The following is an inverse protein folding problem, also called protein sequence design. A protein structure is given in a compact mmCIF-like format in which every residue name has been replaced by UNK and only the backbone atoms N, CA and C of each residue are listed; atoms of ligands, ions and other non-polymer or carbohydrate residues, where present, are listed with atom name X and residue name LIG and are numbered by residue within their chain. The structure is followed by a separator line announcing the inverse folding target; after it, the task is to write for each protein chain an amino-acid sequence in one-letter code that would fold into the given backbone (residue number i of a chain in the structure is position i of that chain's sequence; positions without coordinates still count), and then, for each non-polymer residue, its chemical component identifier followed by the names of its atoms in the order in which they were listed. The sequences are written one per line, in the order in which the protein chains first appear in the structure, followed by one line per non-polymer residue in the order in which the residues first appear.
data_IF_784218517738
#
_entry.id   IF_784218517738
#
_cell.length_a   1.000
_cell.length_b   1.000
_cell.length_c   1.000
_cell.angle_alpha   90.00
_cell.angle_beta   90.00
_cell.angle_gamma   90.00
#
_symmetry.space_group_name_H-M   'P 1'
#
loop_
_entity.id
_entity.type
_entity.pdbx_description
1 polymer ?
#
# COMPACT_ATOMS: atom_id res chain seq x y z
N UNK A 1 -7.90 -23.12 -32.33
CA UNK A 1 -7.53 -22.03 -31.65
C UNK A 1 -7.62 -20.74 -30.99
N UNK A 2 -7.81 -21.00 -29.59
CA UNK A 2 -8.25 -19.72 -28.96
C UNK A 2 -7.95 -18.83 -29.14
N UNK A 3 -9.22 -17.93 -29.51
CA UNK A 3 -8.82 -16.17 -30.29
C UNK A 3 -8.38 -15.85 -28.78
N UNK A 4 -7.14 -14.63 -28.84
CA UNK A 4 -6.31 -14.08 -27.92
C UNK A 4 -7.83 -13.42 -27.11
N UNK A 5 -7.95 -13.39 -25.96
CA UNK A 5 -8.87 -12.08 -25.12
C UNK A 5 -8.43 -10.67 -25.56
N UNK A 6 -9.61 -10.26 -26.07
CA UNK A 6 -9.25 -8.65 -26.42
C UNK A 6 -8.60 -7.88 -25.40
N UNK A 7 -8.09 -6.67 -26.19
CA UNK A 7 -6.89 -6.05 -25.42
C UNK A 7 -7.73 -5.16 -24.31
N UNK A 8 -7.33 -5.59 -22.76
CA UNK A 8 -8.30 -4.61 -22.33
C UNK A 8 -8.48 -3.18 -22.16
N UNK A 9 -9.41 -2.51 -22.66
CA UNK A 9 -9.13 -0.69 -22.30
C UNK A 9 -8.33 -0.53 -21.01
N UNK A 10 -7.16 0.22 -21.74
CA UNK A 10 -6.17 0.80 -20.58
C UNK A 10 -7.37 2.04 -19.93
N UNK A 11 -8.02 1.58 -18.82
CA UNK A 11 -8.64 3.12 -18.19
C UNK A 11 -7.92 3.46 -17.35
N UNK A 12 -7.52 4.80 -17.74
CA UNK A 12 -6.42 5.81 -17.22
C UNK A 12 -7.44 6.58 -16.30
N UNK A 13 -7.31 6.54 -14.77
CA UNK A 13 -8.44 7.35 -14.36
C UNK A 13 -7.52 9.06 -13.83
N UNK A 14 -7.34 10.08 -13.86
CA UNK A 14 -6.48 10.71 -13.27
C UNK A 14 -7.49 11.39 -12.08
N UNK A 15 -6.27 12.27 -11.43
CA UNK A 15 -6.75 13.11 -9.87
C UNK A 15 -6.04 13.79 -9.83
N UNK A 16 -6.42 14.52 -8.76
CA UNK A 16 -5.61 15.88 -8.15
C UNK A 16 -5.37 14.83 -6.90
N UNK A 17 -4.05 15.28 -6.18
CA UNK A 17 -3.28 14.96 -5.15
C UNK A 17 -2.66 15.92 -4.32
N UNK A 18 -3.51 15.53 -3.08
CA UNK A 18 -2.73 16.03 -1.71
C UNK A 18 -1.73 15.42 -1.12
N UNK A 19 -0.54 15.70 -0.88
CA UNK A 19 0.88 15.11 -0.58
C UNK A 19 1.04 15.21 1.17
N UNK A 20 0.60 13.62 2.02
CA UNK A 20 1.07 14.02 3.59
C UNK A 20 2.42 13.09 3.83
N UNK A 21 2.96 13.87 4.78
CA UNK A 21 4.59 13.36 4.82
C UNK A 21 4.09 13.16 6.30
N UNK A 22 4.44 11.56 6.91
CA UNK A 22 4.65 11.67 8.20
C UNK A 22 6.15 10.80 8.99
N UNK A 23 6.46 10.89 9.85
CA UNK A 23 7.35 10.01 10.14
C UNK A 23 7.08 9.09 11.47
N UNK A 24 7.67 7.68 11.37
CA UNK A 24 6.99 6.48 12.40
C UNK A 24 8.22 6.21 13.44
N UNK A 25 7.80 6.09 14.54
CA UNK A 25 9.15 5.83 15.39
C UNK A 25 9.18 4.27 15.62
N UNK A 26 10.42 4.01 16.79
CA UNK A 26 10.24 2.63 16.83
C UNK A 26 9.62 1.34 17.20
N UNK A 27 8.94 0.75 16.83
CA UNK A 27 8.27 -0.44 16.89
C UNK A 27 6.92 0.28 16.45
N UNK A 28 6.57 1.30 16.09
CA UNK A 28 5.82 1.22 15.29
C UNK A 28 5.44 0.50 13.83
N UNK A 29 4.49 0.27 13.71
CA UNK A 29 4.16 -0.88 12.44
C UNK A 29 3.96 0.14 10.91
N UNK A 30 3.93 0.26 10.19
CA UNK A 30 3.79 1.11 8.57
C UNK A 30 2.70 0.37 8.47
N UNK A 31 1.80 -0.62 8.30
CA UNK A 31 0.50 -0.99 7.81
C UNK A 31 -0.39 -0.30 8.24
N UNK A 32 -0.18 -0.34 9.95
CA UNK A 32 -1.53 -0.01 10.87
C UNK A 32 -1.11 1.75 10.75
N UNK A 33 0.23 2.48 10.80
CA UNK A 33 0.33 3.48 10.56
C UNK A 33 -0.30 4.33 9.09
N UNK A 34 -0.40 3.64 8.35
CA UNK A 34 -1.13 3.82 6.65
C UNK A 34 -2.54 3.55 6.67
N UNK A 35 -2.73 2.31 7.22
CA UNK A 35 -4.42 2.82 7.61
C UNK A 35 -4.93 3.90 8.58
N UNK A 36 -3.96 4.16 9.59
CA UNK A 36 -4.63 5.25 10.21
C UNK A 36 -4.71 6.50 9.93
N UNK A 37 -3.49 6.87 9.24
CA UNK A 37 -3.65 7.79 8.03
C UNK A 37 -4.82 7.81 6.79
N UNK A 38 -5.02 7.28 6.64
CA UNK A 38 -6.06 6.67 5.60
C UNK A 38 -7.71 6.86 6.42
N UNK A 39 -7.71 6.51 7.81
CA UNK A 39 -9.22 6.77 8.28
C UNK A 39 -9.38 8.32 8.91
N UNK A 40 -7.56 8.83 9.09
CA UNK A 40 -8.06 10.27 9.62
C UNK A 40 -7.93 10.98 8.84
N UNK A 41 -8.15 11.29 7.35
CA UNK A 41 -8.22 11.86 6.17
C UNK A 41 -9.45 11.66 5.70
N UNK A 42 -9.99 10.12 5.89
CA UNK A 42 -10.91 9.87 5.03
C UNK A 42 -10.78 9.49 3.27
N UNK A 43 -9.87 9.58 3.16
CA UNK A 43 -9.34 9.41 1.97
C UNK A 43 -9.77 8.31 1.29
N UNK A 44 -10.67 7.90 0.08
CA UNK A 44 -10.94 6.81 -0.49
C UNK A 44 -10.21 6.57 -1.12
N UNK A 45 -8.68 6.96 -1.69
CA UNK A 45 -8.19 6.38 -2.22
C UNK A 45 -6.85 6.78 -1.99
N UNK A 46 -5.90 6.28 -1.88
CA UNK A 46 -4.20 6.57 -1.36
C UNK A 46 -3.22 5.60 -1.98
N UNK A 47 -1.70 6.44 -2.37
CA UNK A 47 -1.03 5.76 -2.49
C UNK A 47 0.06 5.74 -1.94
N UNK A 48 1.32 5.26 -1.65
CA UNK A 48 2.51 5.36 -0.83
C UNK A 48 3.50 5.97 -2.26
N UNK A 49 4.27 7.22 -1.70
CA UNK A 49 5.07 7.47 -2.83
C UNK A 49 6.15 7.15 -2.93
N UNK A 50 6.19 7.43 -2.14
CA UNK A 50 8.23 6.89 -1.02
C UNK A 50 8.08 6.60 0.51
N UNK A 51 9.02 5.66 0.53
CA UNK A 51 9.51 5.35 2.11
C UNK A 51 11.01 5.26 2.12
N UNK A 52 11.77 5.66 3.26
CA UNK A 52 13.00 5.74 3.98
C UNK A 52 13.15 5.05 5.55
N UNK A 53 13.93 4.70 5.93
CA UNK A 53 13.85 3.87 6.94
C UNK A 53 14.25 2.64 7.16
N UNK A 54 13.94 2.07 8.69
CA UNK A 54 14.55 0.58 9.26
C UNK A 54 13.62 -0.10 9.71
N UNK A 55 13.64 -1.51 9.86
CA UNK A 55 13.00 -2.28 10.80
C UNK A 55 13.65 -3.12 11.04
N UNK A 56 13.10 -3.42 12.52
CA UNK A 56 13.86 -4.64 13.04
C UNK A 56 12.72 -6.28 13.37
N UNK A 57 11.95 -5.82 12.40
CA UNK A 57 10.96 -6.90 12.16
C UNK A 57 10.21 -6.58 10.86
N UNK A 58 9.91 -7.96 10.19
CA UNK A 58 9.32 -7.87 8.69
C UNK A 58 8.53 -8.72 8.43
N UNK A 59 7.51 -8.70 8.11
CA UNK A 59 6.25 -9.68 8.27
C UNK A 59 6.57 -9.65 6.50
N UNK A 60 6.54 -10.38 5.97
CA UNK A 60 6.10 -10.21 4.29
C UNK A 60 5.76 -11.46 3.58
N UNK A 61 4.90 -11.82 2.86
CA UNK A 61 4.44 -12.76 2.52
C UNK A 61 5.13 -13.01 1.07
N UNK A 62 5.87 -14.16 0.51
CA UNK A 62 6.57 -14.15 -0.88
C UNK A 62 5.14 -14.70 -1.53
N UNK A 63 5.82 -14.73 -2.72
CA UNK A 63 4.85 -14.55 -4.04
C UNK A 63 4.75 -16.04 -4.11
N UNK A 64 3.30 -16.75 -4.27
CA UNK A 64 2.47 -17.91 -4.39
C UNK A 64 2.99 -18.89 -2.97
N UNK A 65 2.86 -18.12 -2.03
CA UNK A 65 2.68 -18.58 -0.57
C UNK A 65 1.64 -18.04 0.17
N UNK A 66 0.76 -18.82 1.20
CA UNK A 66 -0.57 -18.52 1.49
C UNK A 66 0.13 -17.79 2.34
N UNK A 67 1.11 -17.95 3.28
CA UNK A 67 1.73 -17.60 4.63
C UNK A 67 2.48 -16.26 4.77
N UNK A 68 2.52 -15.69 5.53
CA UNK A 68 3.63 -14.42 5.69
C UNK A 68 4.88 -15.22 6.59
N UNK A 69 6.19 -14.69 5.98
CA UNK A 69 7.49 -14.97 7.01
C UNK A 69 7.30 -14.13 7.96
N UNK A 70 7.81 -14.04 9.03
CA UNK A 70 8.51 -13.01 9.45
C UNK A 70 10.25 -13.15 9.72
N UNK A 71 10.62 -11.75 9.66
CA UNK A 71 12.29 -11.55 9.86
C UNK A 71 12.34 -10.72 10.56
N UNK A 72 13.28 -11.55 11.47
CA UNK A 72 13.81 -10.44 13.16
C UNK A 72 15.25 -10.00 12.08
N UNK A 73 15.50 -8.81 12.56
CA UNK A 73 17.63 -8.21 12.08
C UNK A 73 16.86 -7.13 12.59
N UNK A 74 17.79 -6.43 11.77
CA UNK A 74 18.11 -4.52 11.40
C UNK A 74 18.09 -4.43 10.01
N UNK A 75 17.36 -3.99 9.00
CA UNK A 75 16.94 -4.06 7.90
C UNK A 75 16.72 -2.79 7.33
N UNK A 76 16.98 -2.16 6.02
CA UNK A 76 17.21 -0.84 5.83
C UNK A 76 15.63 -1.23 4.52
N UNK A 77 14.67 0.39 4.47
CA UNK A 77 13.88 0.16 3.65
C UNK A 77 14.29 0.69 2.44
N UNK A 78 14.28 -0.39 1.37
CA UNK A 78 14.67 0.37 -0.31
C UNK A 78 13.64 0.54 -0.94
N UNK A 79 12.54 -0.11 -0.62
CA UNK A 79 10.87 -0.07 -1.08
C UNK A 79 10.00 -0.11 -0.50
N UNK A 80 8.94 1.15 -0.55
CA UNK A 80 7.76 0.87 0.22
C UNK A 80 6.64 1.25 -1.01
N UNK A 81 5.92 0.70 -1.41
CA UNK A 81 4.59 0.82 -2.76
C UNK A 81 3.62 0.48 -2.14
N UNK A 82 2.47 1.16 -3.26
CA UNK A 82 1.15 -0.16 -3.01
C UNK A 82 0.63 1.28 -2.54
N UNK A 83 -1.08 0.62 -2.80
CA UNK A 83 -2.23 1.38 -2.36
C UNK A 83 -3.02 1.13 -1.06
N UNK A 84 -3.66 2.16 -0.57
CA UNK A 84 -4.71 2.03 0.74
C UNK A 84 -5.75 2.66 0.60
N UNK A 85 -6.85 1.78 0.99
CA UNK A 85 -8.61 2.58 0.87
C UNK A 85 -9.21 1.76 1.77
N UNK A 86 -10.48 2.56 2.17
CA UNK A 86 -11.71 2.09 3.31
C UNK A 86 -11.38 0.63 3.77
N UNK A 87 -11.06 -0.28 2.35
CA UNK A 87 -11.49 -1.82 2.42
C UNK A 87 -10.01 -2.43 2.73
N UNK A 88 -9.18 -1.79 3.01
CA UNK A 88 -7.87 -2.20 2.90
C UNK A 88 -6.33 -1.91 2.47
N UNK A 89 -5.33 -2.37 2.32
CA UNK A 89 -4.11 -2.04 1.88
C UNK A 89 -3.56 -2.92 0.49
N UNK A 90 -3.09 -2.94 -0.26
CA UNK A 90 -1.96 -3.65 -1.01
C UNK A 90 -0.51 -3.00 -1.04
N UNK A 91 -0.12 -3.25 -0.50
CA UNK A 91 1.36 -2.84 -0.03
C UNK A 91 2.57 -3.72 -0.19
N UNK A 92 3.69 -3.59 -1.14
CA UNK A 92 4.79 -3.71 -1.30
C UNK A 92 6.14 -3.87 -0.51
N UNK A 93 6.65 -4.52 -0.15
CA UNK A 93 8.22 -3.77 0.68
C UNK A 93 9.17 -5.05 0.20
N UNK A 94 10.37 -4.27 -0.65
CA UNK A 94 11.54 -4.32 -0.24
C UNK A 94 12.44 -3.84 0.80
N UNK A 95 13.52 -4.81 1.43
CA UNK A 95 14.50 -4.32 2.56
C UNK A 95 15.98 -5.05 1.88
N UNK A 96 16.94 -4.64 2.67
CA UNK A 96 17.92 -5.28 2.40
C UNK A 96 18.64 -5.66 4.08
N UNK A 97 19.44 -6.46 3.85
CA UNK A 97 20.16 -6.67 5.46
C UNK A 97 21.36 -6.45 5.43
N UNK A 98 22.22 -6.78 6.93
CA UNK A 98 23.42 -5.94 7.07
C UNK A 98 24.32 -6.13 5.81
N UNK A 99 24.16 -7.30 5.26
CA UNK A 99 25.44 -7.99 4.35
C UNK A 99 24.78 -6.98 3.19
N UNK A 100 23.62 -6.78 2.83
CA UNK A 100 23.38 -5.79 1.38
C UNK A 100 22.73 -6.51 0.69
N UNK A 101 22.20 -8.00 1.37
CA UNK A 101 20.95 -8.74 0.68
C UNK A 101 19.47 -8.23 0.29
N UNK A 102 19.06 -8.12 -0.92
CA UNK A 102 17.84 -7.49 -0.78
C UNK A 102 16.69 -8.55 -0.67
N UNK A 103 15.61 -8.83 -0.67
CA UNK A 103 14.53 -9.28 -0.20
C UNK A 103 12.92 -8.81 -0.32
N UNK A 104 11.97 -8.97 -0.66
CA UNK A 104 10.92 -8.64 -0.14
C UNK A 104 9.51 -9.38 -0.44
N UNK A 105 8.32 -8.67 -0.99
CA UNK A 105 7.00 -9.12 -1.01
C UNK A 105 5.88 -8.57 -0.53
N UNK A 106 4.83 -8.90 -0.64
CA UNK A 106 3.02 -8.30 -0.01
C UNK A 106 3.76 -8.28 1.58
N UNK A 107 3.78 -6.63 1.90
CA UNK A 107 3.56 -6.54 3.53
C UNK A 107 2.49 -6.78 4.05
N UNK A 108 2.38 -7.41 5.28
CA UNK A 108 1.88 -7.64 6.18
C UNK A 108 1.66 -6.86 7.29
N UNK A 109 0.77 -6.85 8.32
CA UNK A 109 0.61 -6.10 9.45
C UNK A 109 1.36 -6.86 10.61
N UNK A 110 1.85 -6.19 11.49
CA UNK A 110 2.99 -7.10 12.45
C UNK A 110 4.84 -6.62 12.38
N UNK A 111 5.12 -6.12 11.42
CA UNK A 111 6.20 -4.94 10.92
C UNK A 111 6.91 -4.25 12.50
N UNK A 112 7.77 -3.85 12.40
CA UNK A 112 8.23 -2.93 13.37
C UNK A 112 9.37 -2.33 12.86
N UNK A 113 9.49 -0.56 12.82
CA UNK A 113 10.38 0.39 12.78
C UNK A 113 11.20 0.10 13.48
N UNK A 114 12.76 0.14 13.39
CA UNK A 114 13.77 0.22 14.01
C UNK A 114 14.36 1.68 14.59
N UNK A 115 14.65 2.16 13.94
CA UNK A 115 14.88 3.69 14.30
C UNK A 115 13.88 5.00 13.72
N UNK A 116 13.63 5.10 12.25
CA UNK A 116 12.58 5.65 11.36
C UNK A 116 12.16 5.27 10.19
N UNK A 117 11.28 5.62 10.10
CA UNK A 117 10.78 5.69 8.74
C UNK A 117 9.80 6.92 8.45
N UNK A 118 10.23 7.29 7.19
CA UNK A 118 9.55 8.41 7.13
C UNK A 118 8.89 8.34 5.35
N UNK A 119 7.63 8.40 5.60
CA UNK A 119 6.72 8.10 4.52
C UNK A 119 5.52 9.47 4.15
N UNK A 120 6.11 9.04 2.56
CA UNK A 120 4.82 10.44 1.57
C UNK A 120 4.06 9.50 1.36
N UNK A 121 2.93 10.06 1.32
CA UNK A 121 1.84 9.37 0.90
C UNK A 121 1.04 10.60 -0.34
N UNK A 122 0.32 9.83 -1.61
CA UNK A 122 -0.78 11.31 -2.00
C UNK A 122 -2.16 10.44 -1.91
N UNK A 123 -3.11 12.04 -1.49
CA UNK A 123 -3.69 11.47 -1.20
C UNK A 123 -5.13 11.93 -2.05
N UNK A 124 -5.67 11.02 -3.14
CA UNK A 124 -6.29 10.90 -4.71
C UNK A 124 -7.51 11.91 -4.30
N UNK A 125 -7.24 12.80 -4.80
CA UNK A 125 -9.35 13.34 -4.31
C UNK A 125 -10.39 13.25 -4.67
N UNK A 126 -9.76 12.92 -6.23
CA UNK A 126 -10.68 12.25 -7.63
C UNK A 126 -11.21 11.19 -7.34
N UNK A 127 -10.46 10.25 -6.56
CA UNK A 127 -11.21 8.68 -6.99
C UNK A 127 -11.45 8.27 -5.87
N UNK A 128 -12.26 7.13 -5.97
CA UNK A 128 -12.13 6.03 -4.82
C UNK A 128 -11.52 4.56 -5.20
N UNK A 129 -11.05 4.09 -4.45
CA UNK A 129 -10.79 2.43 -4.68
C UNK A 129 -12.15 1.65 -3.97
N UNK A 130 -11.91 0.36 -4.45
CA UNK A 130 -12.42 -0.81 -4.21
C UNK A 130 -11.90 -1.93 -4.63
N UNK A 131 -12.27 -3.19 -3.82
CA UNK A 131 -11.38 -4.56 -4.09
C UNK A 131 -12.94 -4.80 -4.21
N UNK A 132 -12.89 -5.79 -5.93
CA UNK A 132 -13.34 -6.78 -6.30
C UNK A 132 -13.34 -7.79 -6.99
N UNK A 133 -13.13 -9.18 -6.76
CA UNK A 133 -13.51 -10.46 -7.34
C UNK A 133 -13.29 -10.47 -8.48
N UNK A 134 -12.18 -10.87 -9.46
CA UNK A 134 -11.42 -10.60 -10.59
C UNK A 134 -11.43 -12.49 -10.88
N UNK A 135 -12.46 -12.82 -11.87
CA UNK A 135 -12.50 -14.25 -12.02
C UNK A 135 -10.84 -14.62 -12.51
N UNK A 136 -9.92 -13.94 -13.35
CA UNK A 136 -8.90 -14.12 -14.14
C UNK A 136 -7.86 -14.17 -13.17
N UNK A 137 -7.90 -13.78 -12.13
CA UNK A 137 -6.35 -13.54 -11.14
C UNK A 137 -6.69 -14.86 -9.95
N UNK A 138 -8.65 -14.66 -9.46
CA UNK A 138 -9.01 -15.40 -8.86
C UNK A 138 -8.97 -14.54 -7.50
N UNK A 139 -8.79 -13.56 -6.93
CA UNK A 139 -8.53 -12.65 -6.28
C UNK A 139 -9.17 -11.05 -6.48
N UNK A 140 -9.61 -10.67 -5.21
CA UNK A 140 -10.26 -9.31 -5.11
C UNK A 140 -8.89 -8.02 -5.49
N UNK A 141 -9.22 -7.73 -6.52
CA UNK A 141 -8.49 -6.67 -7.36
C UNK A 141 -8.64 -5.39 -7.55
N UNK A 142 -7.67 -4.49 -7.87
CA UNK A 142 -8.52 -3.10 -7.61
C UNK A 142 -9.34 -2.51 -8.78
N UNK A 143 -10.62 -1.86 -8.18
CA UNK A 143 -11.31 -1.05 -9.46
C UNK A 143 -11.20 0.04 -8.34
N UNK A 144 -11.34 0.92 -9.88
CA UNK A 144 -11.23 2.59 -9.30
C UNK A 144 -12.43 3.25 -10.23
N UNK A 145 -13.11 4.14 -8.96
CA UNK A 145 -13.71 4.99 -9.52
C UNK A 145 -13.94 6.29 -9.27
N UNK A 146 -14.53 7.29 -9.58
CA UNK A 146 -14.67 8.53 -9.50
C UNK A 146 -15.20 9.02 -8.32
N UNK A 147 -14.56 9.64 -7.45
CA UNK A 147 -14.96 10.05 -6.21
C UNK A 147 -16.27 10.91 -5.96
N UNK A 148 -17.13 10.36 -5.52
CA UNK A 148 -18.73 11.31 -5.30
C UNK A 148 -18.07 12.61 -4.89
N UNK A 149 -18.79 13.97 -5.55
CA UNK A 149 -18.63 14.84 -4.93
C UNK A 149 -18.90 14.88 -3.30
N UNK A 150 -18.35 15.97 -2.55
CA UNK A 150 -18.46 16.18 -1.64
C UNK A 150 -19.74 16.64 -1.38
N UNK A 151 -20.52 16.30 -0.46
CA UNK A 151 -21.80 16.24 -0.05
C UNK A 151 -21.53 17.95 0.73
N UNK A 152 -22.60 19.09 -0.31
CA UNK A 152 -22.88 20.29 -0.36
C UNK A 152 -23.11 19.94 1.53
N UNK A 153 -22.62 20.89 2.30
CA UNK A 153 -23.45 21.56 3.48
C UNK A 153 -24.39 21.50 3.56
N UNK A 154 -25.29 20.33 4.23
CA UNK A 154 -26.65 21.18 4.67
C UNK A 154 -26.78 22.02 4.97
N UNK A 155 -27.12 23.28 4.50
CA UNK A 155 -27.79 24.70 5.27
C UNK A 155 -28.26 24.62 6.55
#
# INVERSE_FOLDING_TARGET
MSAAPPPYPLALALSNARLGVFRLRPGEDPVLALRAVQRCTDARAMAVVTCVGSLTRAEIRHANRPEGTRYQGHFEITSLTGTVDPDGEHLHLTITDGDGHAFGGHLLPGSAVYTTAEIVVALLDDLAFAREPCPLSGYDELVIHDALPPKEPQA
#
